data_IF_083251503197
#
_entry.id   IF_083251503197
#
_cell.length_a   1.000
_cell.length_b   1.000
_cell.length_c   1.000
_cell.angle_alpha   90.00
_cell.angle_beta   90.00
_cell.angle_gamma   90.00
#
_symmetry.space_group_name_H-M   'P 1'
#
loop_
_entity.id
_entity.type
_entity.pdbx_description
1 polymer ?
#
# COMPACT_ATOMS: atom_id res chain seq x y z
N UNK A 1 27.49 -17.75 -47.67
CA UNK A 1 28.14 -17.05 -46.57
C UNK A 1 27.44 -15.53 -46.58
N UNK A 2 26.09 -15.47 -45.78
CA UNK A 2 25.15 -14.87 -46.18
C UNK A 2 25.64 -13.81 -44.83
N UNK A 3 26.22 -12.64 -45.06
CA UNK A 3 26.95 -11.61 -43.95
C UNK A 3 25.41 -10.90 -43.82
N UNK A 4 25.11 -10.91 -42.63
CA UNK A 4 24.42 -10.25 -42.12
C UNK A 4 24.27 -8.74 -41.30
N UNK A 5 24.10 -7.77 -42.25
CA UNK A 5 24.65 -6.52 -42.01
C UNK A 5 24.13 -6.44 -40.54
N UNK A 6 25.16 -6.36 -39.27
CA UNK A 6 25.04 -5.50 -38.40
C UNK A 6 24.54 -4.22 -38.06
N UNK A 7 24.36 -3.44 -38.76
CA UNK A 7 23.37 -2.35 -38.91
C UNK A 7 22.17 -2.21 -38.44
N UNK A 8 21.13 -3.35 -38.28
CA UNK A 8 20.17 -3.66 -37.58
C UNK A 8 20.36 -3.32 -36.30
N UNK A 9 21.21 -3.89 -35.87
CA UNK A 9 21.32 -3.98 -34.20
C UNK A 9 21.69 -3.05 -33.70
N UNK A 10 22.17 -1.82 -34.80
CA UNK A 10 22.67 -0.51 -33.91
C UNK A 10 21.67 0.54 -34.35
N UNK A 11 20.96 0.37 -35.02
CA UNK A 11 20.08 1.12 -35.47
C UNK A 11 18.36 0.89 -35.07
N UNK A 12 17.68 -0.21 -34.92
CA UNK A 12 16.54 -0.70 -34.51
C UNK A 12 16.52 -0.97 -32.46
N UNK A 13 17.41 -0.74 -31.86
CA UNK A 13 17.23 -0.71 -30.32
C UNK A 13 16.95 0.17 -29.64
N UNK A 14 16.16 1.47 -29.53
CA UNK A 14 16.75 2.56 -28.74
C UNK A 14 17.36 2.13 -27.22
N UNK A 15 18.79 2.80 -27.51
CA UNK A 15 19.32 2.42 -26.69
C UNK A 15 18.78 3.50 -25.29
N UNK A 16 18.18 3.18 -24.39
CA UNK A 16 17.27 3.19 -23.56
C UNK A 16 17.29 4.94 -22.99
N UNK A 17 18.50 5.53 -23.59
CA UNK A 17 18.17 7.23 -23.08
C UNK A 17 17.66 7.73 -24.34
N UNK A 18 16.49 7.00 -25.18
CA UNK A 18 15.84 7.94 -26.60
C UNK A 18 14.49 7.36 -25.57
N UNK A 19 14.19 6.34 -25.06
CA UNK A 19 12.92 6.19 -24.15
C UNK A 19 12.99 7.36 -22.82
N UNK A 20 14.25 8.14 -22.46
CA UNK A 20 14.16 9.24 -21.55
C UNK A 20 13.92 10.29 -22.02
N UNK A 21 14.23 10.50 -23.17
CA UNK A 21 13.95 11.63 -23.57
C UNK A 21 12.51 11.97 -24.32
N UNK A 22 11.75 10.81 -24.76
CA UNK A 22 10.58 10.41 -24.96
C UNK A 22 9.71 10.81 -23.92
N UNK A 23 9.62 10.20 -22.51
CA UNK A 23 9.55 10.73 -21.44
C UNK A 23 9.43 11.80 -21.03
N UNK A 24 10.71 12.66 -21.28
CA UNK A 24 10.81 14.29 -20.89
C UNK A 24 10.08 14.91 -21.44
N UNK A 25 9.88 14.39 -23.21
CA UNK A 25 8.94 15.34 -24.21
C UNK A 25 7.64 15.37 -23.78
N UNK A 26 7.09 14.06 -23.21
CA UNK A 26 6.03 14.04 -22.78
C UNK A 26 5.67 14.73 -21.35
N UNK A 27 6.53 14.87 -20.91
CA UNK A 27 6.01 15.09 -19.56
C UNK A 27 6.41 16.72 -19.29
N UNK A 28 6.81 17.43 -20.56
CA UNK A 28 7.30 18.94 -20.81
C UNK A 28 6.07 18.97 -21.19
N UNK A 29 5.36 18.56 -22.36
CA UNK A 29 4.02 19.17 -22.90
C UNK A 29 2.72 18.76 -22.31
N UNK A 30 3.09 17.51 -21.45
CA UNK A 30 1.53 17.56 -20.28
C UNK A 30 2.09 17.91 -19.11
N UNK A 31 3.37 18.21 -18.85
CA UNK A 31 3.69 19.34 -17.24
C UNK A 31 3.01 18.44 -16.21
N UNK A 32 2.19 18.87 -15.23
CA UNK A 32 1.82 18.50 -14.20
C UNK A 32 0.49 17.25 -14.39
N UNK A 33 0.17 17.27 -15.56
CA UNK A 33 -1.03 16.43 -15.94
C UNK A 33 -0.99 15.16 -16.29
N UNK A 34 0.41 14.65 -16.46
CA UNK A 34 0.68 13.28 -16.47
C UNK A 34 0.56 12.45 -15.04
N UNK A 35 1.17 13.03 -13.61
CA UNK A 35 1.15 12.75 -12.27
C UNK A 35 -0.50 12.53 -11.99
N UNK A 36 -1.68 13.91 -12.36
CA UNK A 36 -2.07 13.90 -11.81
C UNK A 36 -3.33 12.47 -12.50
N UNK A 37 -3.04 11.94 -13.51
CA UNK A 37 -3.97 11.12 -14.14
C UNK A 37 -3.64 9.98 -13.94
N UNK A 38 -1.74 9.72 -13.05
CA UNK A 38 -1.56 8.52 -12.85
C UNK A 38 -2.43 8.46 -11.30
N UNK A 39 -2.38 9.42 -10.39
CA UNK A 39 -2.80 9.57 -9.72
C UNK A 39 -4.49 9.05 -9.26
N UNK A 40 -5.50 9.77 -10.04
CA UNK A 40 -6.74 9.28 -10.51
C UNK A 40 -6.65 7.88 -10.95
N UNK A 41 -5.99 7.22 -11.95
CA UNK A 41 -5.71 5.79 -12.70
C UNK A 41 -5.10 4.90 -11.32
N UNK A 42 -4.38 5.26 -11.04
CA UNK A 42 -3.59 4.41 -9.33
C UNK A 42 -4.60 4.02 -8.77
N UNK A 43 -5.44 5.10 -8.06
CA UNK A 43 -6.81 4.88 -6.92
C UNK A 43 -7.30 3.73 -7.47
N UNK A 44 -8.29 3.87 -9.09
CA UNK A 44 -9.13 3.18 -9.49
C UNK A 44 -8.44 1.94 -9.40
N UNK A 45 -7.31 1.61 -10.41
CA UNK A 45 -6.68 0.47 -10.34
C UNK A 45 -6.01 -0.31 -9.06
N UNK A 46 -6.29 0.39 -7.98
CA UNK A 46 -5.58 -0.16 -6.70
C UNK A 46 -7.16 -0.35 -6.32
N UNK A 47 -8.30 0.04 -5.99
CA UNK A 47 -9.57 -0.39 -5.53
C UNK A 47 -10.02 -1.78 -6.55
N UNK A 48 -10.01 -1.72 -7.61
CA UNK A 48 -9.94 -2.71 -8.40
C UNK A 48 -9.60 -4.27 -8.09
N UNK A 49 -7.66 -3.60 -7.87
CA UNK A 49 -6.89 -4.84 -7.51
C UNK A 49 -7.06 -5.49 -6.07
N UNK A 50 -7.41 -4.38 -5.28
CA UNK A 50 -8.05 -4.84 -3.55
C UNK A 50 -9.46 -5.63 -3.74
N UNK A 51 -10.72 -5.07 -4.32
CA UNK A 51 -11.68 -5.90 -5.38
C UNK A 51 -11.76 -7.87 -5.49
N UNK A 52 -10.50 -7.52 -6.46
CA UNK A 52 -10.19 -9.28 -6.82
C UNK A 52 -9.36 -9.99 -6.06
N UNK A 53 -8.43 -9.18 -4.94
CA UNK A 53 -7.69 -9.82 -4.20
C UNK A 53 -8.21 -10.33 -3.02
N UNK A 54 -9.60 -9.63 -2.43
CA UNK A 54 -10.39 -9.98 -1.07
C UNK A 54 -11.44 -9.76 -1.27
N UNK A 55 -11.73 -11.15 -1.98
CA UNK A 55 -12.95 -11.78 -2.40
C UNK A 55 -14.09 -11.66 -0.82
N UNK A 56 -14.97 -11.71 -0.83
CA UNK A 56 -16.02 -10.55 0.01
C UNK A 56 -15.65 -10.49 1.20
N UNK A 57 -15.42 -9.83 1.98
CA UNK A 57 -14.75 -8.89 3.13
C UNK A 57 -14.29 -9.90 3.76
N UNK A 58 -12.82 -9.79 3.71
CA UNK A 58 -11.88 -9.93 5.72
C UNK A 58 -11.95 -8.66 5.70
N UNK A 59 -12.52 -8.54 6.69
CA UNK A 59 -12.60 -6.83 7.82
C UNK A 59 -11.30 -6.30 7.65
N UNK A 60 -10.84 -4.98 7.03
CA UNK A 60 -9.72 -4.76 7.53
C UNK A 60 -10.00 -3.92 8.44
N UNK A 61 -9.12 -4.76 9.70
CA UNK A 61 -8.97 -4.23 10.87
C UNK A 61 -8.17 -2.79 10.81
N UNK A 62 -8.37 -1.35 11.19
CA UNK A 62 -7.61 -0.27 11.07
C UNK A 62 -6.32 -0.24 11.75
N UNK A 63 -5.34 0.39 11.35
CA UNK A 63 -3.99 0.36 12.04
C UNK A 63 -4.55 0.49 13.30
N UNK A 64 -3.86 -0.01 14.17
CA UNK A 64 -4.13 -0.16 15.58
C UNK A 64 -2.55 0.98 15.90
N UNK A 65 -2.79 2.49 15.77
CA UNK A 65 -2.18 3.56 16.20
C UNK A 65 -1.29 2.76 18.09
N UNK A 66 -0.39 2.37 17.47
CA UNK A 66 0.21 2.21 18.52
C UNK A 66 1.81 3.30 18.74
N UNK A 67 1.30 3.70 20.54
CA UNK A 67 2.18 4.44 20.49
C UNK A 67 2.02 6.14 20.59
N UNK A 68 0.93 6.87 21.69
CA UNK A 68 0.91 8.14 21.59
C UNK A 68 0.07 8.07 23.40
N UNK A 69 1.27 7.60 24.19
CA UNK A 69 1.18 8.26 25.97
C UNK A 69 0.26 9.28 26.34
N UNK A 70 -0.38 8.56 28.12
CA UNK A 70 -1.02 9.49 28.77
C UNK A 70 -2.06 10.78 29.05
N UNK A 71 -3.15 10.39 29.01
CA UNK A 71 -3.49 11.14 30.15
C UNK A 71 -5.05 10.59 31.07
N UNK A 72 -4.20 10.17 32.79
CA UNK A 72 -5.89 10.09 33.48
C UNK A 72 -6.31 8.67 33.28
N UNK A 73 -5.41 7.93 33.86
CA UNK A 73 -6.21 7.49 34.85
C UNK A 73 -5.63 6.47 35.90
N UNK A 74 -4.93 7.28 37.04
CA UNK A 74 -4.69 6.27 38.67
C UNK A 74 -5.53 7.38 39.16
N UNK A 75 -6.77 6.93 40.49
CA UNK A 75 -6.39 5.52 41.54
C UNK A 75 -7.64 4.91 41.59
N UNK A 76 -7.71 3.53 42.22
CA UNK A 76 -7.59 2.83 42.80
C UNK A 76 -7.30 1.34 43.18
N UNK A 77 -6.44 0.81 43.77
CA UNK A 77 -5.91 -0.65 43.84
C UNK A 77 -6.76 -1.39 44.98
N UNK A 78 -6.82 -2.50 45.22
CA UNK A 78 -6.63 -3.65 44.98
C UNK A 78 -7.77 -4.35 46.16
N UNK A 79 -9.03 -5.62 45.18
CA UNK A 79 -8.39 -6.29 46.79
C UNK A 79 -9.63 -7.75 45.99
N UNK A 80 -9.06 -8.96 45.40
CA UNK A 80 -9.77 -10.25 45.52
C UNK A 80 -9.18 -10.78 46.79
N UNK A 81 -10.52 -11.17 47.37
CA UNK A 81 -10.74 -12.70 47.74
C UNK A 81 -11.73 -13.08 47.63
N UNK A 82 -12.13 -14.79 48.04
CA UNK A 82 -11.61 -15.81 47.68
C UNK A 82 -13.07 -17.07 47.34
N UNK A 83 -12.97 -17.63 46.91
CA UNK A 83 -13.76 -18.89 46.16
C UNK A 83 -13.85 -19.15 47.68
N UNK A 84 -15.05 -19.47 48.08
CA UNK A 84 -15.03 -20.84 48.96
C UNK A 84 -16.80 -20.52 49.83
N UNK A 85 -17.81 -21.39 49.16
CA UNK A 85 -17.62 -22.67 50.22
C UNK A 85 -18.34 -23.03 51.39
N UNK A 86 -19.67 -22.88 51.14
CA UNK A 86 -19.91 -24.40 52.75
C UNK A 86 -20.78 -23.42 53.41
N UNK A 87 -22.34 -23.98 53.85
CA UNK A 87 -22.73 -24.38 55.24
C UNK A 87 -23.20 -23.12 55.33
N UNK A 88 -24.48 -23.44 56.44
CA UNK A 88 -25.54 -24.51 56.66
C UNK A 88 -26.58 -23.56 57.86
N UNK A 89 -27.88 -24.73 58.10
CA UNK A 89 -28.76 -24.80 58.80
C UNK A 89 -29.52 -23.63 59.41
N UNK A 90 -31.00 -22.97 59.47
CA UNK A 90 -31.55 -22.78 60.32
C UNK A 90 -33.14 -23.76 60.32
#
# INVERSE_FOLDING_TARGET
>A
MNELPSLVLGIGMPQGFEWIVILVALLLLFGRRLPEIMRSLGGSLKEFKRGHEDGPAKPVDPPRVEGAVSRDQSPKPPVTPPSSGDHNHN
#
